data_IF_340670828005
#
_entry.id   IF_340670828005
#
_cell.length_a   1.000
_cell.length_b   1.000
_cell.length_c   1.000
_cell.angle_alpha   90.00
_cell.angle_beta   90.00
_cell.angle_gamma   90.00
#
_symmetry.space_group_name_H-M   'P 1'
#
loop_
_entity.id
_entity.type
_entity.pdbx_description
1 polymer ?
#
# COMPACT_ATOMS: atom_id res chain seq x y z
N UNK A 1 7.91 -17.48 -22.38
CA UNK A 1 8.88 -17.26 -23.45
C UNK A 1 9.73 -16.18 -22.61
N UNK A 2 10.83 -16.67 -22.44
CA UNK A 2 12.22 -15.65 -21.71
C UNK A 2 13.28 -15.34 -22.96
N UNK A 3 13.28 -13.83 -22.72
CA UNK A 3 14.69 -13.38 -23.49
C UNK A 3 15.61 -12.73 -23.04
N UNK A 4 17.18 -12.07 -23.16
CA UNK A 4 17.94 -11.25 -23.11
C UNK A 4 17.81 -10.49 -21.78
N UNK A 5 17.69 -9.85 -20.59
CA UNK A 5 17.96 -8.69 -20.08
C UNK A 5 18.73 -7.82 -21.00
N UNK A 6 18.53 -6.51 -21.06
CA UNK A 6 19.30 -5.27 -21.28
C UNK A 6 21.09 -5.54 -20.58
N UNK A 7 21.85 -5.51 -21.11
CA UNK A 7 22.64 -5.21 -19.80
C UNK A 7 23.50 -3.52 -19.75
N UNK A 8 23.33 -4.17 -18.32
CA UNK A 8 23.34 -3.05 -17.08
C UNK A 8 24.84 -1.82 -17.96
N UNK A 9 24.28 -0.90 -18.11
CA UNK A 9 25.42 0.21 -18.27
C UNK A 9 26.43 0.00 -17.13
N UNK A 10 28.06 0.46 -17.83
CA UNK A 10 28.84 0.22 -16.79
C UNK A 10 29.37 1.23 -16.02
N UNK A 11 28.90 2.65 -16.89
CA UNK A 11 28.96 3.31 -15.57
C UNK A 11 27.77 3.84 -14.56
N UNK A 12 28.32 4.24 -13.15
CA UNK A 12 27.79 4.17 -11.73
C UNK A 12 26.65 5.33 -12.22
N UNK A 13 27.71 6.73 -12.24
CA UNK A 13 26.47 8.09 -12.34
C UNK A 13 25.60 7.69 -13.70
N UNK A 14 25.33 7.31 -14.46
CA UNK A 14 24.57 6.43 -15.23
C UNK A 14 22.99 5.80 -14.58
N UNK A 15 24.12 4.64 -13.64
CA UNK A 15 23.06 3.95 -13.24
C UNK A 15 22.26 4.55 -12.35
N UNK A 16 22.98 4.96 -11.24
CA UNK A 16 22.50 6.18 -10.23
C UNK A 16 21.36 6.80 -10.47
N UNK A 17 21.43 7.76 -11.69
CA UNK A 17 20.57 8.65 -12.22
C UNK A 17 19.23 7.77 -12.92
N UNK A 18 19.53 6.38 -13.89
CA UNK A 18 18.38 5.61 -13.72
C UNK A 18 17.71 5.33 -12.71
N UNK A 19 18.30 4.43 -11.48
CA UNK A 19 17.35 4.32 -10.61
C UNK A 19 16.59 5.96 -9.90
N UNK A 20 17.57 6.64 -9.84
CA UNK A 20 16.28 7.76 -9.01
C UNK A 20 15.20 8.56 -9.56
N UNK A 21 15.31 8.53 -11.46
CA UNK A 21 14.24 8.64 -12.01
C UNK A 21 13.04 7.50 -12.00
N UNK A 22 13.39 6.57 -11.62
CA UNK A 22 12.72 5.56 -11.56
C UNK A 22 11.95 5.00 -10.76
N UNK A 23 12.57 5.70 -8.82
CA UNK A 23 12.01 5.71 -8.10
C UNK A 23 11.19 6.82 -7.84
N UNK A 24 11.46 8.00 -8.51
CA UNK A 24 10.63 9.15 -8.66
C UNK A 24 9.29 8.58 -9.51
N UNK A 25 9.25 7.97 -10.53
CA UNK A 25 8.20 8.04 -11.67
C UNK A 25 7.09 7.25 -10.63
N UNK A 26 7.87 5.91 -9.89
CA UNK A 26 7.23 5.79 -8.94
C UNK A 26 6.50 5.72 -7.85
N UNK A 27 7.14 6.06 -6.67
CA UNK A 27 6.69 6.98 -5.66
C UNK A 27 6.26 8.78 -5.57
N UNK A 28 6.65 9.12 -6.61
CA UNK A 28 5.86 10.62 -7.12
C UNK A 28 6.49 11.51 -5.90
N UNK A 29 6.49 11.13 -4.73
CA UNK A 29 7.63 12.09 -3.76
C UNK A 29 8.32 11.07 -3.09
N UNK A 30 9.91 11.26 -3.41
CA UNK A 30 10.68 10.14 -3.07
C UNK A 30 11.39 10.47 -1.34
N UNK A 31 11.17 9.27 -0.69
CA UNK A 31 11.34 10.04 0.96
C UNK A 31 12.55 9.19 1.25
N UNK A 32 13.29 9.04 2.73
CA UNK A 32 14.22 8.08 2.89
C UNK A 32 13.99 6.56 3.00
N UNK A 33 12.48 6.88 3.71
CA UNK A 33 11.66 5.47 4.47
C UNK A 33 11.08 4.97 3.08
N UNK A 34 11.22 5.16 2.22
CA UNK A 34 10.19 4.65 0.96
C UNK A 34 11.20 4.06 -0.05
N UNK A 35 12.82 3.92 -0.04
CA UNK A 35 14.03 3.43 -0.52
C UNK A 35 14.22 2.49 0.61
N UNK A 36 13.50 1.84 1.90
CA UNK A 36 13.94 0.75 2.70
C UNK A 36 13.28 -0.16 1.94
N UNK A 37 12.40 0.02 1.69
CA UNK A 37 11.81 -1.64 0.41
C UNK A 37 12.26 -2.03 -0.64
N UNK A 38 13.31 -0.27 -1.20
CA UNK A 38 13.44 -0.79 -2.96
C UNK A 38 15.05 -1.57 -2.83
N UNK A 39 15.39 -2.15 -1.93
CA UNK A 39 17.02 -3.38 -2.05
C UNK A 39 17.75 -2.56 -2.58
N UNK A 40 17.84 -1.10 -2.35
CA UNK A 40 18.98 -0.24 -3.12
C UNK A 40 20.67 -0.69 -3.00
N UNK A 41 21.27 -1.01 -3.21
CA UNK A 41 23.10 -0.66 -2.68
C UNK A 41 23.11 0.30 -2.34
N UNK A 42 23.91 0.49 -0.95
CA UNK A 42 24.24 1.90 -0.64
C UNK A 42 23.21 3.08 -0.18
N UNK A 43 21.98 2.29 -0.35
CA UNK A 43 20.59 3.09 0.63
C UNK A 43 20.17 4.42 0.03
N UNK A 44 18.91 4.75 0.59
CA UNK A 44 19.47 6.71 0.20
C UNK A 44 20.42 7.78 -0.33
N UNK A 45 21.53 7.09 0.37
CA UNK A 45 22.80 7.60 0.44
C UNK A 45 23.35 7.90 -0.94
N UNK A 46 23.08 6.64 -1.91
CA UNK A 46 23.67 6.03 -3.39
C UNK A 46 22.88 7.08 -4.25
N UNK A 47 21.56 6.83 -4.28
CA UNK A 47 20.83 8.52 -4.45
C UNK A 47 21.01 10.00 -4.37
N UNK A 48 21.12 10.06 -3.43
CA UNK A 48 20.92 11.28 -2.78
C UNK A 48 21.97 12.71 -3.69
N UNK A 49 22.74 12.10 -4.41
CA UNK A 49 23.96 12.93 -5.16
C UNK A 49 23.60 13.71 -6.24
N UNK A 50 22.61 12.55 -6.76
CA UNK A 50 21.73 12.35 -7.86
C UNK A 50 20.76 13.56 -7.66
N UNK A 51 19.80 13.30 -6.89
CA UNK A 51 18.48 13.86 -6.41
C UNK A 51 19.16 15.53 -6.20
N UNK A 52 20.16 15.52 -5.20
CA UNK A 52 20.65 16.93 -5.62
C UNK A 52 21.10 18.05 -6.90
N UNK A 53 21.54 17.33 -7.84
CA UNK A 53 21.80 17.52 -9.18
C UNK A 53 20.65 17.78 -9.83
N UNK A 54 20.01 16.85 -9.77
CA UNK A 54 18.56 16.83 -10.27
C UNK A 54 17.61 18.28 -9.61
N UNK A 55 17.56 18.21 -8.49
CA UNK A 55 17.08 19.70 -8.27
C UNK A 55 17.93 20.57 -8.42
N UNK A 56 19.28 20.74 -8.82
CA UNK A 56 19.66 22.23 -9.43
C UNK A 56 19.85 22.62 -10.42
N UNK A 57 19.67 21.18 -10.87
CA UNK A 57 18.60 21.76 -12.79
C UNK A 57 17.29 22.01 -12.77
N UNK A 58 16.30 21.86 -11.73
CA UNK A 58 14.96 22.19 -11.85
C UNK A 58 14.17 20.49 -12.25
N UNK A 59 14.80 19.73 -11.93
CA UNK A 59 14.42 18.26 -12.84
C UNK A 59 13.16 18.00 -11.63
N UNK A 60 13.75 18.02 -10.40
CA UNK A 60 12.74 17.69 -9.43
C UNK A 60 12.93 18.43 -8.64
N UNK A 61 11.34 19.11 -7.33
CA UNK A 61 11.14 19.51 -6.62
C UNK A 61 11.80 18.94 -5.10
N UNK A 62 12.53 19.81 -4.45
CA UNK A 62 12.85 19.18 -3.13
C UNK A 62 12.12 20.41 -2.12
N UNK A 63 11.69 20.05 -1.09
CA UNK A 63 10.70 20.43 0.45
C UNK A 63 9.82 19.58 1.03
N UNK A 64 9.39 20.41 2.05
CA UNK A 64 8.63 19.40 2.96
C UNK A 64 7.51 19.33 2.29
N UNK A 65 6.90 18.20 1.90
CA UNK A 65 5.73 17.70 0.83
C UNK A 65 4.23 17.15 1.83
N UNK A 66 5.17 16.26 2.41
CA UNK A 66 4.43 15.30 3.20
C UNK A 66 5.16 15.21 4.86
N UNK A 67 4.16 15.30 5.92
CA UNK A 67 3.90 15.39 7.29
C UNK A 67 4.79 13.94 7.72
N UNK A 68 5.85 13.93 8.66
CA UNK A 68 6.11 12.73 9.21
C UNK A 68 7.05 12.55 8.87
N UNK A 69 7.79 12.10 7.32
CA UNK A 69 8.56 11.72 6.67
C UNK A 69 9.55 12.08 6.57
N UNK A 70 10.35 12.97 7.46
CA UNK A 70 11.37 14.08 7.76
C UNK A 70 11.98 14.42 6.37
N UNK A 71 13.19 15.58 6.50
CA UNK A 71 13.02 16.30 5.70
C UNK A 71 13.64 16.46 4.08
N UNK A 72 14.34 14.89 4.48
CA UNK A 72 14.67 14.98 2.68
C UNK A 72 13.93 14.06 1.89
N UNK A 73 13.11 15.01 1.60
CA UNK A 73 11.98 14.66 0.35
C UNK A 73 11.86 14.97 -1.05
N UNK A 74 11.90 14.48 -2.25
CA UNK A 74 12.13 15.01 -3.46
C UNK A 74 10.83 14.45 -4.18
N UNK A 75 10.70 15.30 -4.88
CA UNK A 75 8.85 15.68 -5.10
C UNK A 75 9.36 15.23 -7.15
N UNK A 76 8.61 14.43 -7.49
CA UNK A 76 9.04 14.43 -8.97
C UNK A 76 7.89 15.69 -9.71
N UNK A 77 8.34 16.52 -10.95
CA UNK A 77 7.73 17.09 -11.53
C UNK A 77 6.42 17.11 -11.86
N UNK A 78 5.16 18.59 -11.03
CA UNK A 78 4.08 18.00 -10.58
C UNK A 78 3.48 17.11 -9.89
N UNK A 79 4.74 16.09 -9.01
CA UNK A 79 3.73 16.07 -8.09
C UNK A 79 3.23 16.36 -6.61
N UNK A 80 4.13 17.51 -6.51
CA UNK A 80 2.96 18.54 -5.65
C UNK A 80 1.98 19.03 -6.19
N UNK A 81 1.97 19.56 -6.83
CA UNK A 81 0.24 20.22 -7.92
C UNK A 81 -0.10 19.19 -7.87
N UNK A 82 -0.35 17.82 -7.78
CA UNK A 82 -1.67 16.85 -7.94
C UNK A 82 -1.81 16.46 -6.38
N UNK A 83 -0.68 16.60 -5.04
CA UNK A 83 -0.94 16.39 -3.99
C UNK A 83 -1.71 17.06 -3.67
N UNK A 84 -1.44 18.30 -4.13
CA UNK A 84 -2.41 20.37 -3.57
C UNK A 84 -4.07 19.68 -4.08
N UNK A 85 -4.17 19.29 -5.24
CA UNK A 85 -5.56 19.05 -5.96
C UNK A 85 -5.97 18.06 -5.27
N UNK A 86 -5.54 16.77 -4.63
CA UNK A 86 -5.99 15.79 -4.43
C UNK A 86 -6.08 16.73 -2.37
N UNK A 87 -5.26 16.97 -2.09
CA UNK A 87 -5.45 17.42 -0.66
C UNK A 87 -6.76 18.15 -0.65
N UNK A 88 -7.45 17.77 0.95
CA UNK A 88 -8.33 18.30 1.47
C UNK A 88 -8.65 19.22 2.42
N UNK A 89 -9.07 20.45 2.67
CA UNK A 89 -8.94 21.26 3.83
C UNK A 89 -9.20 20.04 5.14
N UNK A 90 -8.78 20.63 6.19
CA UNK A 90 -9.28 19.93 7.73
C UNK A 90 -10.14 19.89 7.92
N UNK A 91 -11.06 18.80 8.45
CA UNK A 91 -12.67 18.95 8.47
C UNK A 91 -13.32 18.33 8.00
N UNK A 92 -13.42 18.23 6.53
CA UNK A 92 -13.99 17.97 5.14
C UNK A 92 -14.14 16.19 5.36
N UNK A 93 -14.90 15.71 5.65
CA UNK A 93 -15.29 14.74 5.65
C UNK A 93 -15.80 14.14 4.14
N UNK A 94 -15.13 12.93 3.26
CA UNK A 94 -15.76 12.16 2.21
C UNK A 94 -17.48 12.34 2.34
N UNK A 95 -18.04 13.27 1.45
CA UNK A 95 -19.74 13.48 1.33
C UNK A 95 -20.16 12.46 -0.17
N UNK A 96 -18.98 11.73 -0.45
CA UNK A 96 -19.03 10.50 -1.00
C UNK A 96 -18.82 9.33 -0.65
N UNK A 97 -19.25 7.98 -1.52
CA UNK A 97 -18.75 6.91 -1.42
C UNK A 97 -17.57 6.74 -1.33
N UNK A 98 -17.09 5.75 0.39
CA UNK A 98 -16.12 5.76 0.30
C UNK A 98 -14.93 5.49 -0.86
N UNK A 99 -13.96 5.61 -1.07
CA UNK A 99 -13.30 4.88 -2.28
C UNK A 99 -11.87 3.42 -1.62
N UNK A 100 -12.33 2.81 -2.11
CA UNK A 100 -11.37 1.29 -1.95
C UNK A 100 -10.82 0.52 -2.70
N UNK A 101 -9.19 0.55 -2.51
CA UNK A 101 -8.79 0.22 -3.04
C UNK A 101 -7.63 -1.38 -2.60
N UNK A 102 -7.32 -2.52 -3.11
CA UNK A 102 -7.17 -3.72 -3.05
C UNK A 102 -5.81 -3.28 -3.46
N UNK A 103 -4.56 -3.61 -2.73
CA UNK A 103 -2.93 -3.88 -3.22
C UNK A 103 -2.09 -4.78 -2.74
N UNK A 104 -1.60 -5.23 -3.43
CA UNK A 104 -0.66 -6.14 -2.43
C UNK A 104 0.16 -5.54 -1.72
N UNK A 105 0.72 -6.40 -0.91
CA UNK A 105 1.14 -5.37 0.21
C UNK A 105 2.64 -5.49 0.13
N UNK A 106 2.84 -5.97 -0.85
CA UNK A 106 4.62 -5.39 -1.50
C UNK A 106 4.57 -4.06 -2.45
N UNK A 107 3.75 -3.97 -2.58
CA UNK A 107 3.56 -2.80 -4.10
C UNK A 107 3.38 -1.54 -4.06
N UNK A 108 4.83 -0.94 -3.94
CA UNK A 108 5.49 0.56 -3.85
C UNK A 108 4.22 1.38 -3.60
N UNK A 109 2.73 1.27 -4.36
CA UNK A 109 1.89 2.49 -3.98
C UNK A 109 1.98 2.09 -2.38
N UNK A 110 1.32 1.29 -1.88
CA UNK A 110 0.98 0.83 -0.68
C UNK A 110 2.40 1.49 0.57
N UNK A 111 2.07 2.78 1.27
CA UNK A 111 3.40 3.20 2.31
C UNK A 111 3.30 2.90 3.34
N UNK A 112 2.17 1.56 4.16
CA UNK A 112 2.83 1.02 5.31
C UNK A 112 3.38 0.35 5.37
N UNK A 113 4.68 -0.64 6.42
CA UNK A 113 5.62 -1.20 6.49
C UNK A 113 6.74 -0.13 5.95
N UNK A 114 6.70 0.62 5.31
CA UNK A 114 7.85 1.27 4.52
C UNK A 114 8.05 2.79 5.22
N UNK A 115 7.62 3.61 4.46
CA UNK A 115 7.14 5.58 4.62
C UNK A 115 6.40 5.22 5.78
N UNK A 116 5.45 4.82 6.26
CA UNK A 116 4.39 4.58 7.42
C UNK A 116 4.83 3.44 8.08
N UNK A 117 4.62 3.34 9.71
CA UNK A 117 4.76 2.34 10.45
C UNK A 117 3.13 1.76 10.11
N UNK A 118 3.08 0.40 10.44
CA UNK A 118 1.66 0.07 10.12
C UNK A 118 0.53 0.39 11.95
N UNK A 119 -0.47 0.39 11.13
CA UNK A 119 -1.76 1.04 12.37
C UNK A 119 -1.66 0.33 13.08
N UNK A 120 -2.04 0.67 14.71
CA UNK A 120 -2.63 -0.14 15.34
C UNK A 120 -4.11 -1.29 14.62
N UNK A 121 -3.87 -2.68 15.42
CA UNK A 121 -4.81 -3.78 15.63
C UNK A 121 -5.97 -3.51 15.82
N UNK A 122 -7.03 -3.44 15.20
CA UNK A 122 -8.33 -3.54 16.50
C UNK A 122 -8.38 -5.01 16.61
N UNK A 123 -7.79 -5.99 16.28
CA UNK A 123 -7.89 -7.08 16.91
C UNK A 123 -6.86 -7.55 17.72
N UNK A 124 -7.32 -8.81 18.53
CA UNK A 124 -5.87 -9.49 19.10
C UNK A 124 -5.30 -10.39 18.66
N UNK A 125 -4.42 -10.39 17.79
CA UNK A 125 -3.72 -11.82 16.99
C UNK A 125 -2.34 -11.79 17.89
N UNK A 126 -1.87 -12.87 17.14
CA UNK A 126 -0.20 -12.91 17.13
C UNK A 126 0.22 -12.67 15.94
N UNK A 127 -1.09 -12.47 14.87
CA UNK A 127 -0.58 -12.31 13.58
C UNK A 127 -0.11 -10.97 13.44
N UNK A 128 0.88 -10.41 12.33
CA UNK A 128 1.24 -8.84 12.35
C UNK A 128 1.63 -8.67 11.07
N UNK A 129 1.14 -7.21 10.70
CA UNK A 129 0.92 -7.17 9.22
C UNK A 129 2.80 -6.59 8.71
N UNK A 130 2.67 -6.83 7.19
CA UNK A 130 4.02 -6.43 6.66
C UNK A 130 3.97 -7.05 5.50
N UNK A 131 5.04 -6.61 4.64
CA UNK A 131 5.02 -6.74 3.19
C UNK A 131 5.70 -7.78 2.64
N UNK A 132 4.89 -8.71 2.64
CA UNK A 132 4.63 -10.39 2.21
C UNK A 132 4.39 -10.35 0.90
N UNK A 133 4.83 -11.01 -0.45
CA UNK A 133 4.45 -11.29 -1.42
C UNK A 133 3.05 -12.36 -1.31
N UNK A 134 2.00 -12.35 -1.82
CA UNK A 134 0.97 -12.84 -1.82
C UNK A 134 -0.09 -12.14 -0.88
N UNK A 135 0.34 -11.77 0.40
CA UNK A 135 -0.44 -10.86 1.01
C UNK A 135 -1.27 -9.51 0.61
N UNK A 136 -2.03 -9.23 0.99
CA UNK A 136 -3.05 -7.71 0.64
C UNK A 136 -2.96 -7.13 1.37
N UNK A 137 -3.62 -5.89 1.29
CA UNK A 137 -3.44 -4.48 2.02
C UNK A 137 -4.70 -3.59 1.20
N UNK A 138 -5.77 -3.00 2.23
CA UNK A 138 -6.90 -2.80 1.49
C UNK A 138 -6.91 -1.29 2.31
N UNK A 139 -7.03 -0.38 1.38
CA UNK A 139 -6.94 1.37 1.84
C UNK A 139 -8.24 1.86 1.44
N UNK A 140 -9.01 2.46 2.46
CA UNK A 140 -9.98 3.21 2.22
C UNK A 140 -9.61 4.53 2.39
N UNK A 141 -10.16 5.70 1.29
CA UNK A 141 -9.81 6.70 1.13
C UNK A 141 -8.13 7.03 1.66
N UNK A 142 -7.57 6.41 1.25
CA UNK A 142 -5.90 6.01 1.43
C UNK A 142 -5.54 5.78 3.04
N UNK A 143 -6.35 4.99 3.72
CA UNK A 143 -5.85 4.89 5.20
C UNK A 143 -6.41 3.32 5.23
N UNK A 144 -5.39 2.56 5.54
CA UNK A 144 -5.13 0.83 5.92
C UNK A 144 -6.65 0.79 6.92
N UNK A 145 -6.95 -0.09 5.77
CA UNK A 145 -8.34 -0.68 6.64
C UNK A 145 -8.51 -1.88 7.19
N UNK A 146 -8.14 -2.90 6.15
CA UNK A 146 -7.62 -4.57 6.24
C UNK A 146 -6.82 -4.54 5.69
N UNK A 147 -6.50 -6.12 6.16
CA UNK A 147 -4.92 -6.61 6.06
C UNK A 147 -5.49 -8.30 5.54
N UNK A 148 -5.06 -8.54 4.62
CA UNK A 148 -5.11 -10.51 4.43
C UNK A 148 -3.94 -10.60 4.30
N UNK A 149 -3.95 -11.72 4.77
CA UNK A 149 -2.45 -12.48 5.60
C UNK A 149 -2.15 -13.35 3.88
N UNK A 150 -0.80 -14.05 3.15
CA UNK A 150 -0.34 -14.96 2.58
C UNK A 150 -1.27 -15.85 2.26
N UNK A 151 -2.01 -16.25 1.43
CA UNK A 151 -2.65 -17.04 0.55
C UNK A 151 -4.34 -16.88 1.89
N UNK A 152 -4.63 -15.91 2.06
CA UNK A 152 -6.21 -15.66 2.05
C UNK A 152 -6.64 -16.21 3.82
N UNK A 153 -5.90 -16.51 4.58
CA UNK A 153 -6.44 -16.97 5.96
C UNK A 153 -6.75 -16.83 6.78
N UNK A 154 -6.27 -15.69 7.50
CA UNK A 154 -6.51 -14.66 7.75
C UNK A 154 -6.57 -13.03 7.60
N UNK A 155 -6.84 -12.72 8.43
CA UNK A 155 -7.94 -11.43 8.03
C UNK A 155 -7.39 -10.18 9.39
N UNK A 156 -6.78 -9.11 9.26
CA UNK A 156 -6.39 -8.32 10.16
C UNK A 156 -7.35 -6.63 9.83
N UNK A 157 -8.00 -6.33 10.61
CA UNK A 157 -8.68 -4.63 10.55
C UNK A 157 -7.72 -4.13 11.13
N UNK A 158 -7.88 -2.72 10.85
CA UNK A 158 -6.75 -1.21 11.49
C UNK A 158 -8.09 -0.47 11.64
N UNK A 159 -9.10 -0.99 12.32
CA UNK A 159 -10.53 0.23 12.55
C UNK A 159 -11.54 -0.53 12.59
N UNK A 160 -12.32 -0.03 13.43
CA UNK A 160 -13.42 -0.74 13.89
C UNK A 160 -14.55 0.08 13.65
N UNK A 161 -14.47 1.10 12.39
CA UNK A 161 -15.47 1.50 11.74
C UNK A 161 -16.01 0.99 10.85
N UNK A 162 -17.60 0.75 10.72
CA UNK A 162 -18.35 0.04 10.17
C UNK A 162 -18.58 0.53 8.85
N UNK A 163 -18.85 1.54 8.29
CA UNK A 163 -18.59 2.03 7.05
C UNK A 163 -17.23 1.74 5.87
N UNK A 164 -16.11 2.11 6.77
CA UNK A 164 -15.03 1.64 5.80
C UNK A 164 -14.79 0.39 5.97
N UNK A 165 -14.93 -0.53 7.03
CA UNK A 165 -15.08 -1.97 7.01
C UNK A 165 -16.01 -2.20 6.03
N UNK A 166 -16.60 -2.02 5.44
CA UNK A 166 -17.63 -2.54 4.43
C UNK A 166 -17.07 -2.14 3.04
N UNK A 167 -16.77 -0.96 3.10
CA UNK A 167 -16.07 -0.47 1.95
C UNK A 167 -14.87 -1.65 1.39
N UNK A 168 -13.84 -1.80 1.94
CA UNK A 168 -13.00 -2.57 2.45
C UNK A 168 -13.58 -4.47 1.71
N UNK A 169 -14.26 -4.62 2.74
CA UNK A 169 -14.42 -5.77 1.93
C UNK A 169 -15.52 -5.94 1.00
N UNK A 170 -16.33 -4.93 0.06
CA UNK A 170 -16.66 -5.18 -0.86
C UNK A 170 -15.89 -4.60 -1.64
N UNK A 171 -14.46 -3.83 -2.23
CA UNK A 171 -12.98 -4.07 -2.93
C UNK A 171 -12.57 -5.44 -2.63
N UNK A 172 -12.43 -6.24 -1.50
CA UNK A 172 -11.93 -7.56 -2.01
C UNK A 172 -13.01 -8.77 -2.75
N UNK A 173 -14.12 -7.99 -2.34
CA UNK A 173 -15.02 -8.67 -3.28
C UNK A 173 -15.64 -8.67 -4.85
N UNK A 174 -15.20 -7.08 -5.14
CA UNK A 174 -15.05 -6.68 -6.43
C UNK A 174 -13.92 -7.56 -7.49
N UNK A 175 -12.48 -7.38 -6.31
CA UNK A 175 -11.06 -8.00 -6.70
C UNK A 175 -11.26 -9.03 -7.27
N UNK A 176 -12.10 -10.09 -6.28
CA UNK A 176 -12.38 -11.57 -6.57
C UNK A 176 -13.04 -11.55 -7.80
N UNK A 177 -14.40 -11.17 -7.60
CA UNK A 177 -15.20 -11.01 -9.27
C UNK A 177 -14.82 -10.73 -10.63
N UNK A 178 -13.64 -9.96 -10.31
CA UNK A 178 -13.32 -9.20 -12.05
C UNK A 178 -12.12 -9.94 -12.04
N UNK A 179 -11.83 -11.33 -11.34
CA UNK A 179 -10.91 -12.01 -11.84
C UNK A 179 -9.22 -11.93 -11.69
N UNK A 180 -8.86 -10.68 -10.59
CA UNK A 180 -8.31 -10.10 -9.95
C UNK A 180 -7.50 -11.24 -8.98
N UNK A 181 -8.16 -11.25 -8.37
CA UNK A 181 -7.87 -12.78 -7.26
C UNK A 181 -8.83 -13.87 -7.16
N UNK A 182 -7.96 -14.84 -7.64
CA UNK A 182 -8.99 -16.34 -7.66
C UNK A 182 -9.84 -16.28 -6.35
N UNK A 183 -9.64 -16.66 -5.51
CA UNK A 183 -10.32 -16.96 -4.26
C UNK A 183 -9.80 -16.84 -2.88
N UNK A 184 -11.18 -16.31 -2.11
CA UNK A 184 -10.62 -15.79 -0.36
C UNK A 184 -11.11 -16.75 0.05
N UNK A 185 -10.23 -17.39 1.48
CA UNK A 185 -10.92 -18.26 2.51
C UNK A 185 -10.62 -17.94 3.96
N UNK A 186 -11.35 -17.09 4.56
CA UNK A 186 -10.90 -16.12 5.53
C UNK A 186 -11.33 -17.24 7.04
N UNK A 187 -10.10 -17.96 7.62
CA UNK A 187 -10.57 -18.83 8.74
C UNK A 187 -10.34 -17.74 10.42
N UNK A 188 -9.44 -17.11 9.67
CA UNK A 188 -9.42 -16.17 11.15
C UNK A 188 -9.85 -14.47 10.78
N UNK A 189 -10.00 -14.10 11.82
CA UNK A 189 -10.71 -12.33 11.29
C UNK A 189 -10.24 -12.26 13.27
N UNK A 190 -9.02 -11.13 12.99
CA UNK A 190 -8.71 -10.55 14.44
C UNK A 190 -8.09 -11.35 15.62
N UNK A 191 -7.33 -12.43 15.66
CA UNK A 191 -7.51 -13.35 15.94
C UNK A 191 -8.57 -14.56 16.40
N UNK A 192 -9.96 -14.25 15.85
CA UNK A 192 -11.06 -14.55 16.36
C UNK A 192 -11.35 -16.05 15.08
N UNK A 193 -12.19 -16.97 15.38
CA UNK A 193 -12.57 -17.73 14.15
C UNK A 193 -13.52 -16.88 13.68
N UNK A 194 -13.24 -16.83 12.23
CA UNK A 194 -14.07 -15.91 11.31
C UNK A 194 -15.59 -15.97 11.27
N UNK A 195 -16.13 -16.84 11.41
CA UNK A 195 -17.85 -17.02 11.25
C UNK A 195 -18.29 -16.39 12.91
N UNK A 196 -17.43 -16.52 13.60
CA UNK A 196 -17.70 -15.89 15.31
C UNK A 196 -17.84 -14.55 15.24
N UNK A 197 -16.58 -14.28 14.62
CA UNK A 197 -15.40 -12.70 14.49
C UNK A 197 -17.07 -11.52 14.19
N UNK A 198 -16.81 -9.82 14.76
CA UNK A 198 -17.48 -9.23 14.33
C UNK A 198 -17.11 -8.79 13.09
N UNK A 199 -16.08 -9.34 12.14
CA UNK A 199 -15.84 -9.03 10.75
C UNK A 199 -17.15 -10.33 9.73
N UNK A 200 -17.25 -11.11 10.78
CA UNK A 200 -18.34 -12.05 9.90
C UNK A 200 -19.47 -11.30 8.95
N UNK A 201 -20.27 -10.37 9.79
CA UNK A 201 -21.23 -9.85 9.10
C UNK A 201 -21.11 -8.86 7.87
N UNK A 202 -20.04 -8.29 8.15
CA UNK A 202 -19.37 -7.61 7.17
C UNK A 202 -19.35 -7.69 5.97
N UNK A 203 -18.23 -9.45 6.25
CA UNK A 203 -17.65 -9.92 5.04
C UNK A 203 -19.03 -11.01 4.32
N UNK A 204 -19.75 -11.19 5.06
CA UNK A 204 -21.32 -12.01 4.18
C UNK A 204 -21.82 -10.70 3.31
N UNK A 205 -22.15 -9.52 3.65
CA UNK A 205 -22.71 -9.03 3.01
C UNK A 205 -21.99 -8.47 1.71
N UNK A 206 -20.69 -8.37 1.42
CA UNK A 206 -19.35 -8.65 0.76
C UNK A 206 -19.56 -9.48 -0.33
N UNK A 207 -20.30 -10.78 0.19
CA UNK A 207 -20.54 -11.59 -0.54
C UNK A 207 -19.68 -12.81 -0.14
N UNK A 208 -19.07 -13.18 1.15
CA UNK A 208 -18.71 -14.14 1.82
C UNK A 208 -19.79 -15.35 1.87
N UNK A 209 -19.21 -16.29 1.69
CA UNK A 209 -20.36 -17.74 2.18
C UNK A 209 -19.94 -18.67 3.41
N UNK A 210 -20.17 -18.61 4.39
CA UNK A 210 -20.03 -19.97 5.51
C UNK A 210 -19.70 -21.07 4.82
N UNK A 211 -18.62 -21.21 5.51
CA UNK A 211 -18.15 -22.59 5.21
C UNK A 211 -17.62 -23.03 6.83
N UNK A 212 -17.80 -24.41 6.94
CA UNK A 212 -17.26 -25.43 8.37
C UNK A 212 -15.80 -24.64 8.36
N UNK A 213 -14.91 -24.61 7.74
CA UNK A 213 -13.53 -23.98 8.01
C UNK A 213 -13.72 -22.53 8.33
N UNK A 214 -14.56 -21.11 7.97
CA UNK A 214 -14.52 -19.77 7.96
C UNK A 214 -15.71 -19.48 6.63
N UNK A 215 -15.30 -18.03 6.31
CA UNK A 215 -15.54 -17.28 4.98
C UNK A 215 -14.77 -17.81 4.26
N UNK A 216 -15.61 -17.99 2.66
CA UNK A 216 -15.23 -17.40 1.43
C UNK A 216 -15.91 -17.33 0.60
N UNK A 217 -15.26 -16.34 -0.39
CA UNK A 217 -15.72 -16.07 -1.36
C UNK A 217 -14.54 -16.35 -2.49
N UNK A 218 -15.74 -16.87 -3.78
CA UNK A 218 -14.73 -16.84 -5.06
C UNK A 218 -15.78 -16.13 -6.24
N UNK A 219 -15.52 -16.00 -7.44
CA UNK A 219 -16.07 -15.15 -8.58
C UNK A 219 -16.81 -16.42 -8.83
#
# INVERSE_FOLDING_TARGET
>A
RWSLAVVPATDATRRAHARAEAFLERHGVLTRGALDTERVTGGFSGVYRVLRAMEESGQVVRGYVVEGLGAAQFAARGAVDRLRASSRPPGQEHAGTPEAVVLAAADPAQPYGAALAWPELSGEGKHRPGRKSGALVVLVDGVATLYVERGGRSLLSFTEEEDALRAAAQALSRAVRDGWLGQLAVQRADGEVALGSRLAGVLQEAGFRATPKGLRLRA
#
